data_IF_654047544571
#
_entry.id   IF_654047544571
#
_cell.length_a   1.000
_cell.length_b   1.000
_cell.length_c   1.000
_cell.angle_alpha   90.00
_cell.angle_beta   90.00
_cell.angle_gamma   90.00
#
_symmetry.space_group_name_H-M   'P 1'
#
loop_
_entity.id
_entity.type
_entity.pdbx_description
1 polymer ?
#
# COMPACT_ATOMS: atom_id res chain seq x y z
N UNK A 1 -5.36 131.67 5.22
CA UNK A 1 -4.54 131.44 6.61
C UNK A 1 -5.18 130.63 7.56
N UNK A 2 -4.35 130.00 7.88
CA UNK A 2 -4.21 129.28 9.50
C UNK A 2 -5.80 128.62 10.23
N UNK A 3 -5.78 128.13 11.33
CA UNK A 3 -4.76 127.28 11.71
C UNK A 3 -5.61 126.32 12.68
N UNK A 4 -5.31 124.62 12.90
CA UNK A 4 -5.73 123.88 13.91
C UNK A 4 -5.86 124.69 15.31
N UNK A 5 -6.44 123.92 16.09
CA UNK A 5 -7.34 122.94 16.67
C UNK A 5 -8.13 122.51 17.90
N UNK A 6 -8.51 121.29 18.16
CA UNK A 6 -8.18 120.28 18.12
C UNK A 6 -9.55 118.81 18.94
N UNK A 7 -10.04 118.02 18.74
CA UNK A 7 -10.22 116.67 19.78
C UNK A 7 -11.93 116.32 20.09
N UNK A 8 -12.31 115.67 19.72
CA UNK A 8 -12.25 114.75 20.99
C UNK A 8 -13.86 114.51 21.02
N UNK A 9 -14.73 113.21 21.88
CA UNK A 9 -15.79 112.72 20.81
C UNK A 9 -17.02 112.53 21.61
N UNK A 10 -18.33 111.92 21.08
CA UNK A 10 -18.93 111.04 21.48
C UNK A 10 -20.61 111.36 21.22
N UNK A 11 -20.62 110.14 20.44
CA UNK A 11 -22.06 109.96 20.88
C UNK A 11 -23.09 110.59 19.64
N UNK A 12 -23.93 109.32 18.63
CA UNK A 12 -24.94 109.42 18.42
C UNK A 12 -25.50 107.35 17.97
N UNK A 13 -26.64 107.27 17.98
CA UNK A 13 -27.08 105.96 18.72
C UNK A 13 -27.08 104.87 17.26
N UNK A 14 -27.95 103.78 17.75
CA UNK A 14 -27.39 102.19 17.99
C UNK A 14 -28.09 101.61 16.72
N UNK A 15 -27.50 100.69 15.73
CA UNK A 15 -28.07 99.61 14.82
C UNK A 15 -28.24 98.51 15.54
N UNK A 16 -29.39 97.92 15.83
CA UNK A 16 -29.88 96.97 16.57
C UNK A 16 -29.21 95.90 16.18
N UNK A 17 -29.15 94.40 17.29
CA UNK A 17 -28.44 93.28 17.17
C UNK A 17 -29.86 92.11 16.63
N UNK A 18 -30.98 92.33 16.04
CA UNK A 18 -31.45 91.52 15.33
C UNK A 18 -30.95 90.99 13.62
N UNK A 19 -30.32 92.33 12.90
CA UNK A 19 -29.83 92.16 11.80
C UNK A 19 -28.53 91.34 11.83
N UNK A 20 -27.44 90.88 12.89
CA UNK A 20 -26.56 90.15 13.17
C UNK A 20 -27.14 88.37 13.24
N UNK A 21 -28.14 88.67 14.04
CA UNK A 21 -28.70 87.61 14.37
C UNK A 21 -29.77 86.90 13.04
N UNK A 22 -30.54 87.86 12.14
CA UNK A 22 -30.55 86.98 10.85
C UNK A 22 -29.98 86.75 10.14
N UNK A 23 -28.50 87.50 9.44
CA UNK A 23 -27.64 87.00 8.93
C UNK A 23 -27.03 85.58 9.78
N UNK A 24 -26.90 85.49 10.80
CA UNK A 24 -26.28 84.14 11.23
C UNK A 24 -27.39 82.85 11.35
N UNK A 25 -28.81 83.07 11.22
CA UNK A 25 -29.72 82.26 10.84
C UNK A 25 -29.40 82.11 9.47
N UNK A 26 -29.57 82.97 8.28
CA UNK A 26 -29.26 82.90 7.26
C UNK A 26 -28.16 82.02 7.02
N UNK A 27 -27.15 82.58 7.47
CA UNK A 27 -25.73 81.47 6.87
C UNK A 27 -26.33 80.05 7.08
N UNK A 28 -26.58 80.04 8.14
CA UNK A 28 -26.99 78.81 8.97
C UNK A 28 -28.19 78.32 8.16
N UNK A 29 -29.10 78.54 7.69
CA UNK A 29 -30.19 77.84 7.18
C UNK A 29 -29.32 78.04 4.86
N UNK A 30 -28.30 78.67 4.52
CA UNK A 30 -27.56 78.46 2.99
C UNK A 30 -26.77 77.36 3.84
N UNK A 31 -25.99 77.15 4.45
CA UNK A 31 -24.91 75.81 4.97
C UNK A 31 -25.80 74.63 5.27
N UNK A 32 -27.07 74.43 5.87
CA UNK A 32 -27.87 73.64 6.05
C UNK A 32 -28.69 73.14 4.77
N UNK A 33 -28.75 74.07 4.11
CA UNK A 33 -29.48 73.52 2.20
C UNK A 33 -28.17 73.21 1.43
N UNK A 34 -26.73 73.22 1.41
CA UNK A 34 -25.66 73.06 0.83
C UNK A 34 -25.49 71.67 1.24
N UNK A 35 -25.83 71.21 2.50
CA UNK A 35 -25.40 70.44 2.91
C UNK A 35 -26.31 69.58 2.82
N UNK A 36 -27.77 69.55 2.35
CA UNK A 36 -29.10 69.11 1.84
C UNK A 36 -28.51 68.36 0.67
N UNK A 37 -28.14 69.37 -0.04
CA UNK A 37 -27.82 69.78 -1.15
C UNK A 37 -26.82 67.94 -2.03
N UNK A 38 -25.64 68.34 -0.86
CA UNK A 38 -24.31 67.79 -1.01
C UNK A 38 -24.74 65.94 -0.56
N UNK A 39 -25.75 66.22 0.56
CA UNK A 39 -26.34 64.65 0.75
C UNK A 39 -27.32 63.88 -0.46
N UNK A 40 -28.26 65.09 -1.03
CA UNK A 40 -29.09 64.59 -1.95
C UNK A 40 -28.23 64.12 -3.37
N UNK A 41 -27.51 64.81 -3.34
CA UNK A 41 -26.39 64.32 -4.66
C UNK A 41 -25.66 63.15 -4.15
N UNK A 42 -25.34 63.00 -3.01
CA UNK A 42 -24.34 61.65 -2.89
C UNK A 42 -25.11 60.44 -2.85
N UNK A 43 -26.73 60.95 -2.45
CA UNK A 43 -27.81 59.93 -2.55
C UNK A 43 -27.90 59.35 -4.24
N UNK A 44 -28.48 60.20 -5.01
CA UNK A 44 -28.14 60.24 -6.62
C UNK A 44 -26.71 59.30 -6.69
N UNK A 45 -26.06 59.79 -6.61
CA UNK A 45 -24.19 58.61 -6.71
C UNK A 45 -24.39 57.42 -6.30
N UNK A 46 -25.51 56.88 -4.88
CA UNK A 46 -25.46 55.51 -4.23
C UNK A 46 -25.97 55.22 -5.12
N UNK A 47 -27.42 55.22 -5.29
CA UNK A 47 -28.47 54.79 -6.39
C UNK A 47 -27.92 54.41 -7.36
N UNK A 48 -27.01 55.61 -8.23
CA UNK A 48 -26.29 55.04 -9.32
C UNK A 48 -25.58 54.29 -9.50
N UNK A 49 -24.41 54.28 -8.19
CA UNK A 49 -23.47 52.99 -8.28
C UNK A 49 -24.28 51.60 -8.32
N UNK A 50 -25.25 51.53 -7.20
CA UNK A 50 -25.99 50.30 -7.40
C UNK A 50 -26.62 49.88 -8.85
N UNK A 51 -27.09 50.81 -9.06
CA UNK A 51 -27.86 50.27 -10.21
C UNK A 51 -26.39 50.00 -10.81
N UNK A 52 -25.51 50.53 -11.35
CA UNK A 52 -24.43 50.17 -11.57
C UNK A 52 -23.54 48.23 -11.55
N UNK A 53 -24.03 48.31 -10.31
CA UNK A 53 -23.20 47.09 -9.72
C UNK A 53 -24.49 45.70 -9.93
N UNK A 54 -25.88 46.05 -9.87
CA UNK A 54 -26.62 44.88 -10.28
C UNK A 54 -26.51 44.89 -11.75
N UNK A 55 -26.20 45.84 -12.52
CA UNK A 55 -25.74 45.49 -13.85
C UNK A 55 -24.50 44.68 -14.33
N UNK A 56 -24.15 45.36 -13.57
CA UNK A 56 -22.19 44.11 -13.93
C UNK A 56 -22.74 43.21 -13.27
N UNK A 57 -23.22 42.52 -12.51
CA UNK A 57 -23.37 41.13 -11.79
C UNK A 57 -24.44 40.27 -12.73
N UNK A 58 -25.29 40.78 -13.36
CA UNK A 58 -26.41 40.46 -14.33
C UNK A 58 -25.47 40.02 -15.51
N UNK A 59 -24.59 40.72 -15.86
CA UNK A 59 -23.81 40.52 -16.86
C UNK A 59 -22.33 39.72 -16.70
N UNK A 60 -21.89 38.95 -15.63
CA UNK A 60 -21.16 38.62 -14.93
C UNK A 60 -21.88 37.29 -14.76
N UNK A 61 -22.90 37.00 -14.76
CA UNK A 61 -23.79 36.03 -14.67
C UNK A 61 -23.79 35.65 -15.77
N UNK A 62 -24.41 36.31 -16.78
CA UNK A 62 -24.51 35.64 -18.09
C UNK A 62 -23.32 35.50 -18.80
N UNK A 63 -21.94 35.83 -18.39
CA UNK A 63 -20.75 35.22 -19.13
C UNK A 63 -20.63 34.07 -18.02
N UNK A 64 -20.63 33.70 -17.13
CA UNK A 64 -20.82 32.47 -16.04
C UNK A 64 -21.45 31.38 -16.87
N UNK A 65 -22.72 31.72 -17.22
CA UNK A 65 -23.32 30.77 -17.76
C UNK A 65 -23.12 30.19 -19.23
N UNK A 66 -22.39 31.20 -20.21
CA UNK A 66 -22.14 31.22 -21.36
C UNK A 66 -20.66 30.20 -21.19
N UNK A 67 -19.91 30.56 -20.24
CA UNK A 67 -18.59 30.14 -20.25
C UNK A 67 -19.25 28.57 -19.96
N UNK A 68 -19.73 28.06 -18.73
CA UNK A 68 -20.63 26.73 -18.50
C UNK A 68 -21.04 25.97 -19.73
N UNK A 69 -21.83 26.96 -20.05
CA UNK A 69 -21.98 25.86 -21.93
C UNK A 69 -21.53 25.87 -22.86
N UNK A 70 -20.52 26.48 -23.05
CA UNK A 70 -19.35 26.63 -23.89
C UNK A 70 -18.23 25.05 -23.22
N UNK A 71 -18.35 24.84 -22.16
CA UNK A 71 -17.48 23.95 -21.63
C UNK A 71 -17.87 22.76 -21.76
N UNK A 72 -19.42 22.54 -21.36
CA UNK A 72 -20.16 21.32 -21.68
C UNK A 72 -20.30 20.80 -22.72
N UNK A 73 -20.48 22.01 -24.15
CA UNK A 73 -20.19 21.59 -25.41
C UNK A 73 -19.21 21.30 -25.73
N UNK A 74 -17.66 21.52 -25.63
CA UNK A 74 -15.92 21.30 -25.74
C UNK A 74 -16.28 19.64 -24.82
N UNK A 75 -16.81 19.54 -23.72
CA UNK A 75 -16.91 17.71 -23.48
C UNK A 75 -17.96 17.14 -24.00
N UNK A 76 -18.84 17.40 -24.22
CA UNK A 76 -19.72 16.75 -25.61
C UNK A 76 -19.15 16.55 -26.75
N UNK A 77 -18.80 17.58 -27.58
CA UNK A 77 -17.53 17.30 -28.25
C UNK A 77 -16.42 16.46 -28.41
N UNK A 78 -15.94 16.61 -27.82
CA UNK A 78 -14.91 15.56 -26.99
C UNK A 78 -15.50 13.87 -26.90
N UNK A 79 -16.44 13.70 -26.62
CA UNK A 79 -17.57 11.97 -26.07
C UNK A 79 -18.00 12.04 -27.33
N UNK A 80 -18.21 12.79 -28.59
CA UNK A 80 -18.62 12.80 -30.04
C UNK A 80 -17.59 12.21 -30.64
N UNK A 81 -16.63 13.04 -30.44
CA UNK A 81 -15.05 12.24 -31.84
C UNK A 81 -14.89 11.39 -30.92
N UNK A 82 -14.65 10.79 -30.01
CA UNK A 82 -14.31 9.74 -28.98
C UNK A 82 -15.27 8.32 -29.31
N UNK A 83 -16.54 8.74 -30.09
CA UNK A 83 -17.51 7.66 -29.93
C UNK A 83 -17.34 7.55 -31.66
N UNK A 84 -17.40 8.18 -32.55
CA UNK A 84 -16.77 8.62 -34.08
C UNK A 84 -15.61 7.49 -33.89
N UNK A 85 -14.26 7.46 -33.74
CA UNK A 85 -13.69 7.18 -33.55
C UNK A 85 -14.04 5.71 -33.05
N UNK A 86 -14.05 5.27 -31.81
CA UNK A 86 -14.46 3.78 -31.49
C UNK A 86 -15.92 3.30 -32.63
N UNK A 87 -16.56 3.19 -33.00
CA UNK A 87 -17.32 3.27 -34.11
C UNK A 87 -16.83 3.45 -35.73
N UNK A 88 -15.94 4.09 -35.96
CA UNK A 88 -14.18 3.49 -37.30
C UNK A 88 -14.08 2.70 -36.72
N UNK A 89 -13.63 2.11 -35.50
CA UNK A 89 -12.75 0.91 -35.19
C UNK A 89 -13.83 -0.25 -35.03
N UNK A 90 -15.03 -0.20 -34.42
CA UNK A 90 -16.22 -0.76 -34.10
C UNK A 90 -16.76 -1.33 -35.68
N UNK A 91 -16.14 -1.08 -37.10
CA UNK A 91 -16.40 -1.89 -38.32
C UNK A 91 -15.33 -2.60 -38.84
N UNK A 92 -13.96 -2.65 -38.51
CA UNK A 92 -13.20 -3.41 -38.16
C UNK A 92 -13.09 -4.52 -37.79
N UNK A 93 -13.83 -5.47 -37.02
CA UNK A 93 -13.88 -6.68 -36.13
C UNK A 93 -15.46 -6.47 -35.35
N UNK A 94 -16.05 -7.71 -36.08
CA UNK A 94 -17.56 -8.32 -34.91
C UNK A 94 -17.22 -9.21 -33.79
N UNK A 95 -16.03 -9.49 -33.50
CA UNK A 95 -15.65 -9.77 -31.98
C UNK A 95 -14.87 -8.94 -30.69
N UNK A 96 -14.63 -7.83 -31.39
CA UNK A 96 -13.96 -6.95 -30.79
C UNK A 96 -15.07 -5.31 -29.99
N UNK A 97 -16.40 -6.08 -30.25
CA UNK A 97 -17.72 -5.53 -29.69
C UNK A 97 -18.31 -6.11 -28.61
N UNK A 98 -18.12 -7.19 -28.69
CA UNK A 98 -18.92 -8.25 -27.56
C UNK A 98 -17.76 -7.76 -26.50
N UNK A 99 -16.07 -8.02 -26.74
CA UNK A 99 -15.27 -8.43 -25.94
C UNK A 99 -15.62 -6.76 -25.18
N UNK A 100 -15.43 -5.67 -25.49
CA UNK A 100 -15.55 -3.76 -25.13
C UNK A 100 -16.69 -4.07 -23.70
N UNK A 101 -18.21 -4.63 -24.59
CA UNK A 101 -19.28 -4.94 -24.01
C UNK A 101 -19.04 -5.57 -22.48
N UNK A 102 -18.37 -7.28 -22.62
CA UNK A 102 -18.38 -7.55 -22.04
C UNK A 102 -16.89 -7.21 -20.84
N UNK A 103 -16.49 -6.25 -21.55
CA UNK A 103 -15.30 -5.47 -20.53
C UNK A 103 -15.32 -4.84 -19.69
N UNK A 104 -16.47 -3.72 -20.34
CA UNK A 104 -16.85 -2.44 -19.37
C UNK A 104 -18.20 -3.05 -18.16
N UNK A 105 -18.96 -4.50 -18.43
CA UNK A 105 -19.90 -5.27 -17.45
C UNK A 105 -19.42 -5.72 -16.39
N UNK A 106 -17.96 -5.99 -16.30
CA UNK A 106 -17.31 -6.44 -15.12
C UNK A 106 -18.03 -7.83 -15.27
N UNK A 107 -18.38 -8.88 -16.08
CA UNK A 107 -18.85 -10.21 -15.86
C UNK A 107 -17.72 -10.90 -16.07
N UNK A 108 -16.87 -10.94 -17.26
CA UNK A 108 -15.54 -11.62 -17.03
C UNK A 108 -14.12 -11.27 -16.93
N UNK A 109 -13.00 -12.06 -16.55
CA UNK A 109 -11.83 -11.47 -16.29
C UNK A 109 -11.58 -10.61 -17.40
N UNK A 110 -10.88 -9.40 -16.70
CA UNK A 110 -10.29 -8.19 -18.20
C UNK A 110 -9.08 -9.12 -18.90
N UNK A 111 -9.43 -9.19 -20.36
CA UNK A 111 -8.60 -9.92 -21.46
C UNK A 111 -7.14 -9.55 -21.64
N UNK A 112 -6.60 -8.30 -20.53
CA UNK A 112 -5.36 -7.88 -19.99
C UNK A 112 -4.67 -8.80 -19.33
N UNK A 113 -3.64 -9.91 -20.16
CA UNK A 113 -2.69 -10.11 -19.44
C UNK A 113 -1.93 -9.62 -18.72
N UNK A 114 -1.30 -8.81 -18.83
CA UNK A 114 -0.01 -8.31 -18.41
C UNK A 114 -1.05 -7.97 -16.58
N UNK A 115 -1.76 -6.88 -16.65
CA UNK A 115 -2.88 -6.64 -15.69
C UNK A 115 -3.27 -8.18 -14.53
N UNK A 116 -3.53 -8.99 -15.50
CA UNK A 116 -3.89 -10.33 -14.70
C UNK A 116 -2.45 -11.12 -14.08
N UNK A 117 -1.28 -10.80 -14.99
CA UNK A 117 -0.38 -11.07 -13.96
C UNK A 117 0.24 -10.23 -13.23
N UNK A 118 0.14 -8.90 -12.86
CA UNK A 118 0.00 -8.54 -11.37
C UNK A 118 -0.10 -8.31 -10.72
N UNK A 119 -1.91 -8.87 -11.03
CA UNK A 119 -2.29 -9.64 -9.70
C UNK A 119 -1.77 -10.97 -9.11
N UNK A 120 -1.71 -11.43 -10.14
CA UNK A 120 -1.17 -12.67 -9.44
C UNK A 120 0.37 -12.75 -8.85
N UNK A 121 0.60 -11.58 -9.07
CA UNK A 121 2.43 -11.27 -8.20
C UNK A 121 1.86 -10.91 -7.18
N UNK A 122 0.40 -10.16 -6.67
CA UNK A 122 0.01 -9.47 -5.60
C UNK A 122 -0.17 -10.66 -4.92
N UNK A 123 -0.87 -11.79 -5.45
CA UNK A 123 -1.22 -13.33 -4.70
C UNK A 123 -0.29 -14.02 -4.41
N UNK A 124 0.73 -13.99 -4.82
CA UNK A 124 2.05 -15.00 -4.63
C UNK A 124 3.33 -14.66 -4.87
N UNK A 125 3.80 -13.25 -3.84
CA UNK A 125 4.77 -12.32 -4.19
C UNK A 125 6.32 -13.40 -3.50
N UNK A 126 5.86 -14.44 -3.05
CA UNK A 126 7.43 -15.02 -2.65
C UNK A 126 7.95 -16.28 -3.77
N UNK A 127 7.30 -16.14 -4.48
CA UNK A 127 7.31 -17.17 -5.80
C UNK A 127 7.30 -16.62 -7.34
N UNK A 128 8.52 -17.43 -7.82
CA UNK A 128 8.25 -16.60 -9.02
C UNK A 128 8.20 -18.07 -10.30
N UNK A 129 7.97 -17.40 -11.35
CA UNK A 129 7.58 -18.78 -12.27
C UNK A 129 8.38 -18.27 -13.39
N UNK A 130 9.55 -18.87 -13.80
CA UNK A 130 10.28 -18.35 -14.89
C UNK A 130 10.79 -19.29 -15.96
N UNK A 131 11.13 -19.09 -17.00
CA UNK A 131 11.63 -19.73 -18.38
C UNK A 131 10.93 -21.05 -18.83
N UNK A 132 9.58 -20.50 -18.97
CA UNK A 132 8.32 -21.22 -19.55
C UNK A 132 8.61 -21.74 -20.95
N UNK A 133 8.84 -22.91 -21.56
CA UNK A 133 8.95 -23.42 -22.78
C UNK A 133 8.03 -24.24 -22.69
N UNK A 134 7.62 -23.86 -24.27
CA UNK A 134 6.67 -25.18 -24.44
C UNK A 134 7.20 -25.30 -25.98
N UNK A 135 7.03 -26.72 -26.25
CA UNK A 135 7.15 -27.22 -27.28
C UNK A 135 6.76 -28.84 -27.30
N UNK A 136 6.41 -28.80 -28.80
CA UNK A 136 5.43 -30.31 -29.63
C UNK A 136 6.80 -31.22 -29.66
N UNK A 137 6.72 -32.12 -29.16
CA UNK A 137 7.46 -33.23 -29.47
C UNK A 137 6.54 -34.89 -29.98
N UNK A 138 6.83 -35.52 -30.90
CA UNK A 138 6.72 -37.24 -30.70
C UNK A 138 7.02 -37.94 -29.44
N UNK A 139 6.21 -38.17 -29.01
CA UNK A 139 6.15 -39.17 -27.96
C UNK A 139 6.76 -40.56 -28.27
N UNK A 140 7.24 -41.66 -27.68
CA UNK A 140 7.96 -42.92 -28.08
C UNK A 140 6.67 -43.73 -29.00
N UNK A 141 5.51 -43.88 -28.50
CA UNK A 141 4.39 -44.11 -29.64
C UNK A 141 3.95 -43.56 -31.08
N UNK A 142 4.89 -42.27 -31.07
CA UNK A 142 4.46 -41.53 -32.12
C UNK A 142 3.64 -40.56 -32.01
N UNK A 143 2.92 -40.34 -30.83
CA UNK A 143 2.10 -39.33 -30.85
C UNK A 143 2.52 -37.59 -30.00
N UNK A 144 1.51 -37.19 -31.17
CA UNK A 144 2.30 -35.56 -30.48
C UNK A 144 1.70 -35.27 -29.04
N UNK A 145 3.09 -35.15 -28.85
CA UNK A 145 2.70 -34.61 -27.11
C UNK A 145 2.94 -33.01 -26.99
N UNK A 146 2.81 -32.27 -25.95
CA UNK A 146 3.01 -30.27 -25.90
C UNK A 146 3.81 -30.96 -24.71
N UNK A 147 5.09 -30.78 -24.40
CA UNK A 147 5.93 -30.82 -23.20
C UNK A 147 6.00 -29.26 -22.97
N UNK A 148 5.67 -28.99 -21.67
CA UNK A 148 5.66 -27.74 -20.78
C UNK A 148 7.01 -27.55 -20.15
N UNK A 149 7.64 -26.70 -19.99
CA UNK A 149 8.95 -26.99 -18.83
C UNK A 149 9.20 -25.62 -17.92
N UNK A 150 8.91 -25.09 -17.06
CA UNK A 150 8.74 -24.06 -16.46
C UNK A 150 9.91 -24.18 -15.22
N UNK A 151 10.62 -23.18 -14.71
CA UNK A 151 11.10 -23.09 -12.95
C UNK A 151 10.58 -22.54 -12.07
N UNK A 152 10.37 -22.89 -10.64
CA UNK A 152 9.62 -22.40 -10.09
C UNK A 152 10.94 -21.73 -8.95
N UNK A 153 11.16 -20.15 -8.43
CA UNK A 153 12.35 -19.71 -8.01
C UNK A 153 11.43 -18.98 -6.32
N UNK A 154 11.91 -18.99 -5.44
CA UNK A 154 11.85 -18.83 -4.02
C UNK A 154 12.75 -18.24 -3.38
N UNK A 155 12.83 -16.85 -2.85
CA UNK A 155 14.07 -16.85 -2.05
C UNK A 155 14.23 -18.15 -1.05
N UNK A 156 16.12 -18.27 -0.56
CA UNK A 156 16.09 -19.29 0.31
C UNK A 156 15.30 -20.50 0.41
N UNK A 157 15.07 -20.89 -0.95
CA UNK A 157 14.17 -22.18 -1.33
C UNK A 157 15.10 -22.31 -3.09
N UNK A 158 15.34 -24.21 -2.82
CA UNK A 158 15.96 -24.43 -3.98
C UNK A 158 15.02 -24.22 -5.00
N UNK A 159 15.91 -23.90 -6.35
CA UNK A 159 14.89 -23.81 -7.93
C UNK A 159 14.24 -25.41 -8.36
N UNK A 160 13.15 -25.27 -8.74
CA UNK A 160 12.55 -26.36 -9.38
C UNK A 160 12.10 -25.99 -10.54
N UNK A 161 13.05 -27.28 -11.42
CA UNK A 161 12.80 -27.21 -12.75
C UNK A 161 11.75 -28.41 -13.10
N UNK A 162 10.22 -27.97 -13.27
CA UNK A 162 9.15 -28.74 -13.79
C UNK A 162 9.39 -28.87 -15.00
N UNK A 163 9.08 -30.47 -15.61
CA UNK A 163 8.68 -30.62 -16.92
C UNK A 163 7.41 -31.56 -16.70
N UNK A 164 6.65 -30.88 -17.78
CA UNK A 164 5.37 -31.56 -17.74
C UNK A 164 4.95 -32.06 -19.53
N UNK A 165 4.40 -33.44 -19.28
CA UNK A 165 4.39 -34.20 -21.00
C UNK A 165 2.42 -33.98 -20.92
N UNK A 166 1.79 -32.98 -21.91
CA UNK A 166 0.82 -33.05 -22.12
C UNK A 166 -0.03 -33.37 -23.21
N UNK A 167 -1.12 -34.67 -23.01
CA UNK A 167 -1.48 -34.96 -23.98
C UNK A 167 -3.08 -35.01 -24.22
N UNK A 168 -3.58 -34.14 -24.86
CA UNK A 168 -5.61 -34.13 -24.84
C UNK A 168 -5.71 -33.54 -23.20
N UNK A 169 -5.20 -32.20 -23.32
CA UNK A 169 -5.61 -31.51 -22.19
C UNK A 169 -5.18 -32.19 -20.87
N UNK A 170 -4.65 -33.50 -20.71
CA UNK A 170 -4.10 -34.38 -19.88
C UNK A 170 -2.75 -34.27 -19.44
N UNK A 171 -2.34 -34.08 -17.92
CA UNK A 171 -0.87 -34.22 -17.87
C UNK A 171 -0.48 -35.73 -17.61
N UNK A 172 0.06 -36.67 -18.83
CA UNK A 172 0.24 -38.15 -18.71
C UNK A 172 2.08 -38.20 -17.73
N UNK A 173 2.96 -36.80 -17.91
CA UNK A 173 4.37 -37.33 -16.86
C UNK A 173 4.40 -35.74 -16.38
N UNK A 174 5.14 -36.17 -15.44
CA UNK A 174 5.77 -35.12 -14.71
C UNK A 174 7.03 -35.23 -13.94
N UNK A 175 8.07 -34.39 -14.34
CA UNK A 175 9.46 -34.60 -13.60
C UNK A 175 9.97 -33.14 -13.26
N UNK A 176 10.45 -33.15 -12.30
CA UNK A 176 11.51 -32.34 -11.74
C UNK A 176 13.22 -32.86 -11.94
N UNK A 177 13.54 -31.89 -12.65
CA UNK A 177 14.48 -31.82 -13.47
C UNK A 177 15.64 -31.42 -12.59
N UNK A 178 16.93 -32.27 -12.27
CA UNK A 178 17.78 -32.52 -11.33
C UNK A 178 16.98 -32.64 -10.27
N UNK A 179 16.14 -33.04 -10.01
CA UNK A 179 15.27 -33.75 -8.33
C UNK A 179 15.89 -34.20 -7.14
N UNK A 180 17.40 -34.78 -7.58
CA UNK A 180 18.09 -35.46 -6.80
C UNK A 180 18.73 -33.74 -5.53
N UNK A 181 19.09 -32.59 -6.42
CA UNK A 181 19.81 -31.64 -5.66
C UNK A 181 18.40 -30.88 -4.97
N UNK A 182 17.74 -30.77 -5.62
CA UNK A 182 16.84 -30.08 -4.76
C UNK A 182 16.14 -30.57 -3.73
N UNK A 183 15.69 -31.89 -4.00
CA UNK A 183 15.49 -32.73 -2.86
C UNK A 183 16.06 -32.78 -1.28
N UNK A 184 17.40 -32.97 -1.76
CA UNK A 184 18.75 -32.33 -0.35
C UNK A 184 18.29 -31.32 0.41
N UNK A 185 18.01 -30.17 -0.82
CA UNK A 185 18.16 -28.70 0.04
C UNK A 185 16.77 -28.76 0.37
N UNK A 186 15.64 -29.55 -0.16
CA UNK A 186 14.20 -29.18 0.69
C UNK A 186 13.83 -30.13 1.89
N UNK A 187 14.68 -31.19 1.36
CA UNK A 187 14.97 -31.98 3.06
C UNK A 187 16.15 -31.49 4.11
N UNK A 188 16.31 -30.68 3.87
CA UNK A 188 16.98 -29.71 5.10
C UNK A 188 15.71 -28.49 5.63
N UNK A 189 15.34 -28.02 4.41
CA UNK A 189 14.19 -27.25 5.24
C UNK A 189 12.64 -27.26 5.67
N UNK A 190 12.08 -28.12 4.98
CA UNK A 190 10.78 -28.83 5.09
C UNK A 190 11.25 -30.42 4.75
N UNK A 191 11.91 -31.16 5.38
CA UNK A 191 11.60 -33.01 5.59
C UNK A 191 9.99 -33.72 4.70
N UNK A 192 9.52 -33.15 5.42
CA UNK A 192 7.89 -33.48 5.27
C UNK A 192 7.22 -33.23 3.43
N UNK A 193 7.54 -32.14 3.57
CA UNK A 193 7.09 -31.47 1.82
C UNK A 193 8.23 -32.90 0.82
N UNK A 194 9.38 -32.34 0.89
CA UNK A 194 10.87 -32.98 0.28
C UNK A 194 9.76 -34.72 0.17
N UNK A 195 9.43 -35.13 1.56
CA UNK A 195 9.07 -36.70 0.79
C UNK A 195 7.74 -36.32 -0.05
N UNK A 196 6.97 -35.81 0.51
CA UNK A 196 5.43 -36.18 -0.41
C UNK A 196 5.59 -35.49 -1.49
N UNK A 197 6.84 -34.46 -1.93
CA UNK A 197 6.90 -34.00 -3.45
C UNK A 197 7.06 -35.52 -4.43
N UNK A 198 8.41 -36.10 -3.78
CA UNK A 198 8.72 -37.37 -4.39
C UNK A 198 8.08 -38.35 -4.79
N UNK A 199 7.00 -38.56 -3.26
CA UNK A 199 6.42 -40.32 -2.94
C UNK A 199 5.43 -39.95 -3.84
N UNK A 200 4.53 -38.61 -4.12
CA UNK A 200 2.88 -38.66 -4.22
C UNK A 200 3.22 -37.33 -5.32
N UNK A 201 3.59 -36.43 -4.89
CA UNK A 201 3.06 -35.19 -6.26
C UNK A 201 3.74 -35.35 -7.58
N UNK A 202 5.01 -35.39 -7.51
CA UNK A 202 5.32 -35.93 -9.09
C UNK A 202 4.56 -37.18 -9.22
N UNK A 203 4.66 -38.78 -8.49
CA UNK A 203 4.58 -39.75 -9.30
C UNK A 203 2.99 -39.97 -9.58
N UNK A 204 2.10 -38.85 -9.05
CA UNK A 204 0.70 -38.85 -9.42
C UNK A 204 -0.04 -37.56 -10.44
N UNK A 205 1.26 -36.81 -10.96
CA UNK A 205 1.63 -35.84 -11.45
C UNK A 205 0.68 -34.56 -11.18
N UNK A 206 0.35 -34.51 -9.97
CA UNK A 206 0.04 -33.52 -9.19
C UNK A 206 0.67 -31.84 -9.35
N UNK A 207 0.70 -31.58 -10.31
CA UNK A 207 1.07 -29.71 -10.39
C UNK A 207 0.98 -29.20 -9.58
N UNK A 208 -0.32 -29.19 -9.34
CA UNK A 208 -0.74 -28.18 -9.02
C UNK A 208 -0.90 -27.91 -7.34
N UNK A 209 -0.76 -29.12 -6.77
CA UNK A 209 -0.14 -29.37 -5.35
C UNK A 209 1.26 -28.99 -5.37
N UNK A 210 2.35 -29.58 -6.45
CA UNK A 210 3.82 -28.85 -6.35
C UNK A 210 4.25 -27.67 -6.48
N UNK A 211 3.20 -26.51 -7.21
CA UNK A 211 2.99 -25.37 -7.49
C UNK A 211 2.95 -24.85 -6.34
N UNK A 212 1.72 -25.28 -5.66
CA UNK A 212 1.32 -24.37 -4.53
C UNK A 212 1.61 -24.77 -3.11
N UNK A 213 2.39 -26.29 -3.00
CA UNK A 213 3.02 -26.51 -1.75
C UNK A 213 4.41 -25.69 -1.75
N UNK A 214 5.26 -25.39 -3.33
CA UNK A 214 6.43 -24.81 -3.14
C UNK A 214 6.08 -22.87 -3.03
N UNK A 215 4.94 -22.62 -2.95
CA UNK A 215 4.75 -21.17 -2.63
C UNK A 215 3.97 -20.98 -1.16
N UNK A 216 3.69 -21.80 -0.67
CA UNK A 216 3.00 -22.17 1.13
C UNK A 216 4.67 -22.34 1.68
N UNK A 217 5.43 -22.76 1.28
CA UNK A 217 6.98 -23.09 2.20
C UNK A 217 7.81 -21.82 1.51
N UNK A 218 7.54 -21.15 0.65
CA UNK A 218 8.30 -19.58 0.50
C UNK A 218 7.80 -18.68 1.21
N UNK A 219 5.80 -18.99 1.40
CA UNK A 219 5.63 -17.94 2.67
C UNK A 219 5.89 -18.22 3.72
N UNK A 220 5.94 -19.02 3.97
CA UNK A 220 6.40 -19.41 5.59
C UNK A 220 7.63 -19.58 5.59
N UNK A 221 8.96 -19.87 4.92
CA UNK A 221 10.22 -19.25 4.95
C UNK A 221 10.63 -18.17 5.01
N UNK A 222 9.74 -17.10 4.34
CA UNK A 222 9.86 -15.71 4.02
C UNK A 222 9.68 -15.18 5.14
N UNK A 223 8.53 -15.95 6.00
CA UNK A 223 7.95 -15.48 7.75
C UNK A 223 9.00 -15.12 8.90
N UNK A 224 9.33 -16.99 8.41
CA UNK A 224 10.30 -17.42 9.30
C UNK A 224 11.48 -16.53 9.49
N UNK A 225 12.18 -16.29 8.50
CA UNK A 225 13.23 -15.74 8.33
C UNK A 225 13.27 -14.00 8.60
N UNK A 226 12.04 -13.31 8.37
CA UNK A 226 11.79 -11.89 9.03
C UNK A 226 11.61 -11.90 10.24
N UNK A 227 11.29 -12.86 11.30
CA UNK A 227 10.95 -13.44 12.39
C UNK A 227 12.75 -13.38 13.18
N UNK A 228 12.66 -14.39 13.12
CA UNK A 228 14.47 -14.62 13.10
C UNK A 228 15.10 -13.27 13.15
N UNK A 229 15.29 -12.81 12.00
CA UNK A 229 16.13 -11.50 11.44
C UNK A 229 15.69 -10.15 12.72
N UNK A 230 14.38 -10.20 13.03
CA UNK A 230 13.79 -9.18 13.86
C UNK A 230 14.28 -9.56 15.54
N UNK A 231 13.96 -10.73 16.14
CA UNK A 231 14.48 -11.41 17.34
C UNK A 231 16.20 -11.49 17.42
N UNK A 232 16.91 -11.69 16.30
CA UNK A 232 18.26 -11.61 16.19
C UNK A 232 19.16 -9.88 16.20
N UNK A 233 18.27 -9.12 15.66
CA UNK A 233 18.56 -7.83 15.63
C UNK A 233 18.45 -7.04 16.94
N UNK A 234 17.04 -7.57 17.65
CA UNK A 234 16.58 -6.98 19.28
C UNK A 234 17.48 -7.36 19.98
N UNK A 235 18.13 -8.88 20.13
CA UNK A 235 18.66 -9.24 21.07
C UNK A 235 20.01 -9.74 20.63
N UNK A 236 20.62 -8.64 19.71
CA UNK A 236 22.14 -8.88 19.32
C UNK A 236 23.23 -9.15 19.89
N UNK A 237 23.15 -8.55 21.52
CA UNK A 237 24.37 -8.93 22.29
C UNK A 237 24.22 -9.79 22.97
N UNK A 238 22.94 -10.56 23.04
CA UNK A 238 22.88 -12.25 23.74
C UNK A 238 23.15 -13.02 22.82
N UNK A 239 23.02 -13.25 21.62
CA UNK A 239 23.24 -13.82 20.27
C UNK A 239 24.49 -14.76 20.53
N UNK A 240 24.50 -15.87 20.55
CA UNK A 240 25.07 -16.93 20.19
C UNK A 240 25.18 -17.62 18.65
N UNK A 241 23.74 -17.75 18.31
CA UNK A 241 23.41 -18.68 16.89
C UNK A 241 22.23 -17.65 15.93
N UNK A 242 22.87 -17.33 15.09
CA UNK A 242 23.37 -18.12 14.37
C UNK A 242 25.31 -17.19 14.40
N UNK A 243 26.77 -17.82 13.63
CA UNK A 243 28.09 -17.31 13.66
C UNK A 243 27.66 -16.12 12.57
N UNK A 244 28.99 -15.08 12.89
CA UNK A 244 29.48 -14.23 12.13
C UNK A 244 28.78 -14.17 9.86
N UNK A 245 28.34 -12.91 9.65
CA UNK A 245 28.29 -12.71 8.44
C UNK A 245 26.38 -12.98 8.63
N UNK A 246 25.81 -13.85 9.25
CA UNK A 246 23.87 -13.89 8.67
C UNK A 246 23.09 -12.23 8.31
N UNK A 247 23.75 -11.23 8.32
CA UNK A 247 23.17 -9.76 8.29
C UNK A 247 23.47 -9.71 6.68
N UNK A 248 24.63 -10.39 5.51
CA UNK A 248 24.73 -9.85 4.46
C UNK A 248 23.66 -10.75 3.24
N UNK A 249 23.28 -11.97 3.93
CA UNK A 249 22.56 -12.67 3.39
C UNK A 249 21.40 -13.41 4.08
N UNK A 250 20.52 -13.19 5.15
CA UNK A 250 19.57 -13.95 6.09
C UNK A 250 19.15 -14.69 5.40
N UNK A 251 18.22 -14.97 4.46
CA UNK A 251 17.80 -16.03 3.33
C UNK A 251 18.13 -17.09 3.12
N UNK A 252 19.77 -17.08 2.72
CA UNK A 252 20.62 -18.05 2.84
C UNK A 252 21.03 -18.46 4.12
N UNK A 253 21.76 -17.59 4.89
CA UNK A 253 22.62 -17.94 6.36
C UNK A 253 20.94 -18.58 7.37
N UNK A 254 19.72 -18.23 7.45
CA UNK A 254 19.07 -18.45 8.19
C UNK A 254 18.56 -20.09 7.78
N UNK A 255 18.36 -20.10 6.23
CA UNK A 255 17.66 -21.26 5.34
C UNK A 255 18.11 -22.46 6.39
N UNK A 256 19.27 -22.81 6.67
CA UNK A 256 19.74 -24.10 7.17
C UNK A 256 19.91 -24.47 8.64
N UNK A 257 19.21 -23.71 9.06
CA UNK A 257 19.37 -23.02 10.99
C UNK A 257 18.06 -23.80 11.62
N UNK A 258 18.28 -24.75 12.26
CA UNK A 258 16.56 -24.82 12.53
C UNK A 258 16.38 -24.75 13.66
N UNK A 259 17.33 -23.94 14.68
CA UNK A 259 16.94 -22.65 15.77
C UNK A 259 17.98 -21.81 15.60
N UNK A 260 17.35 -20.52 16.51
CA UNK A 260 18.23 -19.49 17.08
C UNK A 260 18.37 -19.69 18.50
N UNK A 261 19.86 -18.99 19.15
CA UNK A 261 20.06 -19.43 20.06
C UNK A 261 20.72 -18.35 20.66
N UNK A 262 20.44 -18.39 21.97
CA UNK A 262 20.66 -16.57 22.89
C UNK A 262 20.99 -16.98 24.28
N UNK A 263 22.24 -16.35 24.72
CA UNK A 263 22.52 -16.47 26.34
C UNK A 263 21.89 -14.80 27.18
N UNK A 264 21.21 -15.33 27.66
CA UNK A 264 20.77 -14.60 29.09
C UNK A 264 21.45 -14.80 30.46
N UNK A 265 21.86 -14.00 31.04
CA UNK A 265 22.10 -13.91 32.54
C UNK A 265 21.26 -13.58 33.31
N UNK A 266 20.50 -14.29 34.46
CA UNK A 266 19.25 -13.71 35.55
C UNK A 266 19.86 -12.63 36.29
N UNK A 267 19.09 -11.28 36.07
CA UNK A 267 19.13 -10.55 37.27
C UNK A 267 19.93 -10.86 38.40
N UNK A 268 18.75 -11.55 38.91
CA UNK A 268 18.95 -11.94 40.69
C UNK A 268 20.33 -12.92 40.78
N UNK A 269 20.37 -14.00 40.27
CA UNK A 269 21.33 -15.22 40.46
C UNK A 269 22.23 -15.25 39.93
N UNK A 270 22.55 -14.15 38.88
CA UNK A 270 24.15 -14.08 38.21
C UNK A 270 24.04 -15.32 37.36
N UNK A 271 22.64 -16.29 37.49
CA UNK A 271 23.66 -17.64 36.64
C UNK A 271 23.03 -17.37 35.31
N UNK A 272 23.64 -17.96 33.88
CA UNK A 272 23.16 -17.97 32.69
C UNK A 272 22.73 -19.26 32.29
N UNK A 273 22.11 -18.88 31.16
CA UNK A 273 21.05 -19.39 30.66
C UNK A 273 20.69 -19.43 29.18
N UNK A 274 21.53 -20.62 28.48
CA UNK A 274 20.66 -20.60 26.91
C UNK A 274 19.17 -20.64 26.86
N UNK A 275 18.61 -19.81 25.99
CA UNK A 275 17.29 -19.45 25.21
C UNK A 275 17.48 -20.43 23.39
N UNK A 276 16.95 -21.25 23.38
CA UNK A 276 16.85 -21.89 22.33
C UNK A 276 15.39 -21.80 21.58
N UNK A 277 14.92 -20.86 20.21
CA UNK A 277 13.93 -20.80 19.57
C UNK A 277 14.02 -22.08 18.16
N UNK A 278 13.52 -23.21 18.06
CA UNK A 278 13.07 -24.25 17.25
C UNK A 278 11.97 -23.54 16.22
N UNK A 279 12.60 -23.66 14.82
CA UNK A 279 11.35 -23.53 14.15
C UNK A 279 11.42 -24.44 12.66
N UNK A 280 10.44 -25.16 12.72
CA UNK A 280 10.25 -26.31 11.45
C UNK A 280 9.12 -26.23 10.88
N UNK A 281 9.70 -26.24 9.48
CA UNK A 281 8.29 -26.15 8.34
C UNK A 281 7.78 -27.39 7.61
N UNK A 282 6.72 -27.69 8.23
CA UNK A 282 6.04 -28.76 8.25
C UNK A 282 4.70 -29.25 7.51
N UNK A 283 4.89 -30.35 6.48
CA UNK A 283 3.45 -30.20 5.32
C UNK A 283 2.58 -30.93 6.28
N UNK A 284 1.58 -30.04 7.08
CA UNK A 284 0.35 -30.42 7.98
C UNK A 284 -0.71 -31.14 6.88
N UNK A 285 -1.41 -30.60 5.83
CA UNK A 285 -2.27 -31.01 4.84
C UNK A 285 -1.65 -31.45 3.54
N UNK A 286 -1.60 -32.58 3.15
CA UNK A 286 -0.87 -33.17 2.20
C UNK A 286 -1.61 -33.10 0.84
N UNK A 287 -3.33 -33.25 1.09
CA UNK A 287 -4.43 -32.86 0.28
C UNK A 287 -4.36 -31.14 -0.26
N UNK A 288 -4.36 -30.80 0.10
CA UNK A 288 -4.05 -29.25 -0.35
C UNK A 288 -2.75 -28.52 -0.36
N UNK A 289 -1.71 -29.20 -0.01
CA UNK A 289 -0.24 -28.66 -0.27
C UNK A 289 0.05 -27.49 0.40
N UNK A 290 -0.79 -27.78 1.59
CA UNK A 290 -0.06 -26.47 3.14
C UNK A 290 0.64 -26.88 4.30
N UNK A 291 1.80 -25.67 4.03
CA UNK A 291 2.78 -26.10 4.65
C UNK A 291 2.22 -25.07 6.10
N UNK A 292 3.17 -25.80 7.06
CA UNK A 292 2.35 -24.92 8.67
C UNK A 292 3.37 -24.78 9.43
N UNK A 293 3.74 -23.97 10.39
CA UNK A 293 4.79 -23.80 11.37
C UNK A 293 4.86 -24.70 12.49
N UNK A 294 6.15 -25.28 13.05
CA UNK A 294 6.05 -26.20 14.06
C UNK A 294 6.91 -25.35 14.96
N UNK A 295 6.86 -24.82 16.08
CA UNK A 295 7.28 -23.87 16.73
C UNK A 295 8.28 -24.93 18.17
N UNK A 296 9.10 -24.62 18.73
CA UNK A 296 9.41 -25.13 20.14
C UNK A 296 10.71 -24.07 20.77
N UNK A 297 10.28 -24.07 21.88
CA UNK A 297 11.15 -22.78 22.71
C UNK A 297 12.02 -23.77 24.25
N UNK A 298 13.21 -23.95 23.88
CA UNK A 298 13.91 -24.53 25.27
C UNK A 298 14.52 -23.06 26.07
N UNK A 299 14.43 -23.15 27.32
CA UNK A 299 15.52 -22.70 27.82
C UNK A 299 16.25 -23.82 29.15
N UNK A 300 17.25 -23.45 28.57
CA UNK A 300 18.75 -24.10 29.07
C UNK A 300 19.44 -23.47 29.86
N UNK A 301 19.49 -24.70 31.33
CA UNK A 301 20.72 -23.46 32.47
C UNK A 301 21.95 -24.46 32.09
N UNK A 302 22.91 -23.31 32.22
CA UNK A 302 24.05 -24.13 31.27
C UNK A 302 25.09 -24.35 32.51
N UNK A 303 24.86 -23.87 33.58
CA UNK A 303 25.71 -24.80 35.07
C UNK A 303 25.29 -26.63 34.82
N UNK A 304 23.82 -27.10 34.61
CA UNK A 304 23.80 -28.58 34.59
C UNK A 304 23.54 -28.93 33.04
N UNK A 305 22.84 -27.96 32.49
CA UNK A 305 22.28 -28.29 31.12
C UNK A 305 20.71 -28.70 30.99
N UNK A 306 20.64 -28.50 32.11
CA UNK A 306 18.54 -28.64 32.58
C UNK A 306 18.02 -28.03 31.86
N UNK A 307 16.55 -28.74 31.20
CA UNK A 307 15.40 -27.44 30.80
C UNK A 307 14.40 -27.12 31.18
N UNK A 308 14.49 -26.38 31.52
CA UNK A 308 12.98 -25.37 31.96
C UNK A 308 12.17 -26.36 31.68
N UNK A 309 11.60 -26.91 32.71
CA UNK A 309 10.22 -27.82 32.07
C UNK A 309 9.15 -26.61 31.90
N UNK A 310 8.21 -27.11 30.37
CA UNK A 310 7.11 -26.10 30.88
C UNK A 310 7.25 -24.45 30.26
N UNK A 311 8.49 -24.09 29.52
CA UNK A 311 8.78 -22.71 28.90
C UNK A 311 8.08 -22.94 27.69
N UNK A 312 8.18 -23.99 26.39
CA UNK A 312 7.48 -24.49 25.44
C UNK A 312 6.09 -24.02 25.76
N UNK A 313 5.76 -24.53 26.34
CA UNK A 313 3.91 -24.40 26.81
C UNK A 313 3.31 -22.70 26.83
N UNK A 314 4.15 -22.46 27.84
CA UNK A 314 3.63 -21.24 28.22
C UNK A 314 4.64 -20.41 26.46
N UNK A 315 5.17 -20.86 26.26
CA UNK A 315 5.70 -19.61 25.07
C UNK A 315 4.45 -20.13 23.83
N UNK A 316 4.21 -21.10 23.57
CA UNK A 316 2.93 -21.49 22.61
C UNK A 316 1.74 -20.80 22.99
N UNK A 317 1.41 -20.56 24.22
CA UNK A 317 0.09 -20.26 24.73
C UNK A 317 0.53 -18.59 23.89
N UNK A 318 1.44 -17.89 24.83
CA UNK A 318 1.49 -16.32 23.88
C UNK A 318 1.64 -16.07 22.98
N UNK A 319 2.41 -16.98 21.97
CA UNK A 319 2.15 -17.43 20.57
C UNK A 319 0.83 -17.01 19.82
N UNK A 320 -0.25 -17.83 20.42
CA UNK A 320 -1.42 -17.84 19.46
C UNK A 320 -2.01 -16.34 20.10
N UNK A 321 -1.96 -15.75 21.28
CA UNK A 321 -2.04 -13.97 21.43
C UNK A 321 -1.65 -13.22 21.36
N UNK A 322 -0.31 -12.90 20.98
CA UNK A 322 0.44 -12.00 21.11
C UNK A 322 1.72 -12.17 19.71
N UNK A 323 1.70 -13.14 19.32
CA UNK A 323 2.60 -13.68 17.63
C UNK A 323 3.69 -14.08 18.38
N UNK A 324 4.76 -14.52 17.61
CA UNK A 324 6.41 -14.83 18.48
C UNK A 324 7.38 -13.91 18.64
N UNK A 325 7.38 -12.78 17.98
CA UNK A 325 8.54 -11.96 18.40
C UNK A 325 7.71 -11.28 20.16
N UNK A 326 6.49 -10.93 20.28
CA UNK A 326 6.53 -9.93 21.49
C UNK A 326 6.22 -11.70 22.53
N UNK A 327 5.58 -12.45 22.32
CA UNK A 327 6.09 -13.65 23.43
C UNK A 327 7.17 -14.01 23.56
N UNK A 328 8.17 -13.94 22.44
CA UNK A 328 9.70 -13.83 23.31
C UNK A 328 10.27 -12.71 23.97
N UNK A 329 9.64 -12.05 23.62
CA UNK A 329 10.32 -10.71 24.30
C UNK A 329 9.48 -10.61 26.16
N UNK A 330 8.55 -11.20 25.75
CA UNK A 330 7.62 -11.51 27.50
C UNK A 330 8.10 -12.50 28.17
N UNK A 331 8.91 -13.60 27.35
CA UNK A 331 9.04 -14.93 28.01
C UNK A 331 10.65 -14.36 28.82
N UNK A 332 11.15 -13.79 27.74
CA UNK A 332 13.07 -12.98 27.98
C UNK A 332 12.35 -12.32 29.48
N UNK A 333 11.16 -11.45 28.97
CA UNK A 333 11.75 -10.24 30.41
C UNK A 333 10.95 -10.91 31.78
N UNK A 334 10.19 -11.44 31.67
CA UNK A 334 9.54 -12.82 32.72
C UNK A 334 10.81 -13.28 33.32
N UNK A 335 11.43 -13.90 33.00
CA UNK A 335 12.40 -15.43 33.18
C UNK A 335 13.61 -14.75 33.77
N UNK A 336 14.49 -13.31 33.33
CA UNK A 336 15.96 -12.97 33.62
C UNK A 336 15.69 -11.59 34.37
N UNK A 337 14.54 -10.84 34.13
CA UNK A 337 14.70 -10.18 34.86
C UNK A 337 14.09 -9.79 36.17
#
# INVERSE_FOLDING_TARGET
MAEEPPASPAGSPPEQPQQLEQESLLSLQTTKAELIQQRDALLAKKNDLHSAIERLQSSWDSYQAQSKQYDTKKKLEYYLRQNDQEYEKRLAGEDEVASFVLENMHVLPSSNWGRRMDVVGILYPHMRIHNALLKNVHDTDNKLVTQITFTLLAKGLPSLNVELTVWDEKVIKLDILQSKKATIVLHKTSPTFANILTEMYVKDCKVDLIVYGYHSLASMQAKRVSIFLSLLRQFSGNRIRPGAMWENDPFDSLRAIPYIEFEFVHSKTAEPYIVRLYWHLALRNHFLARIDSELDFAVIRKSDLSVLGGASTAFLNLVAEYGVCKSFELMVSNLFT
#
